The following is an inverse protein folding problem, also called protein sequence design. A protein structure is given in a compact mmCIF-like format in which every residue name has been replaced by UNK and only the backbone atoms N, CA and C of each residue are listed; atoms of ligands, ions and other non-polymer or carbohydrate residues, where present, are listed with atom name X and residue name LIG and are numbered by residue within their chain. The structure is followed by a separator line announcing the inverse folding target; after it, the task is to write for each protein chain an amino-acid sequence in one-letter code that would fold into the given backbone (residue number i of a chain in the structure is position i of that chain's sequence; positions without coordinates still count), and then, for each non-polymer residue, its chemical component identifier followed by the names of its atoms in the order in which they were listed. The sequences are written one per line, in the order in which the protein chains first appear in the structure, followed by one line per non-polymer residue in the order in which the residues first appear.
data_IF_745466431853
#
_entry.id   IF_745466431853
#
_cell.length_a   1.000
_cell.length_b   1.000
_cell.length_c   1.000
_cell.angle_alpha   90.00
_cell.angle_beta   90.00
_cell.angle_gamma   90.00
#
_symmetry.space_group_name_H-M   'P 1'
#
loop_
_entity.id
_entity.type
_entity.pdbx_description
1 polymer ?
#
# COMPACT_ATOMS: atom_id res chain seq x y z
N UNK A 1 15.51 5.05 4.40
CA UNK A 1 14.42 6.06 4.66
C UNK A 1 13.06 5.11 4.80
N UNK A 2 12.33 4.22 5.36
CA UNK A 2 10.75 4.10 4.54
C UNK A 2 9.93 4.84 4.07
N UNK A 3 9.86 4.94 3.19
CA UNK A 3 9.33 6.27 2.67
C UNK A 3 7.78 6.68 3.03
N UNK A 4 7.07 4.95 3.24
CA UNK A 4 5.82 5.09 3.72
C UNK A 4 5.51 4.94 5.26
N UNK A 5 6.52 4.62 5.71
CA UNK A 5 5.69 4.72 7.38
C UNK A 5 5.45 5.60 7.91
N UNK A 6 5.50 6.69 7.55
CA UNK A 6 4.26 8.48 7.49
C UNK A 6 3.10 7.70 7.81
N UNK A 7 2.28 7.25 6.76
CA UNK A 7 0.42 6.52 6.08
C UNK A 7 0.64 5.82 6.95
N UNK A 8 1.32 4.92 7.87
CA UNK A 8 0.84 4.64 8.89
C UNK A 8 -0.28 5.17 9.42
N UNK A 9 -1.54 4.85 10.14
CA UNK A 9 -2.83 5.49 10.89
C UNK A 9 -3.73 6.36 9.89
N UNK A 10 -2.41 6.80 8.82
CA UNK A 10 -3.38 7.73 7.75
C UNK A 10 -4.95 7.07 7.33
N UNK A 11 -5.91 7.87 6.84
CA UNK A 11 -6.75 7.76 6.39
C UNK A 11 -6.39 7.21 4.82
N UNK A 12 -7.11 6.03 4.51
CA UNK A 12 -6.99 5.16 3.01
C UNK A 12 -6.77 5.85 2.03
N UNK A 13 -8.32 6.76 1.81
CA UNK A 13 -8.11 7.89 0.65
C UNK A 13 -6.70 8.47 0.21
N UNK A 14 -6.71 9.03 1.56
CA UNK A 14 -5.13 10.31 1.85
C UNK A 14 -3.94 9.95 1.29
N UNK A 15 -3.85 8.73 1.90
CA UNK A 15 -2.70 7.80 1.81
C UNK A 15 -2.59 7.36 0.56
N UNK A 16 -3.53 6.63 -0.28
CA UNK A 16 -3.81 6.48 -1.64
C UNK A 16 -3.23 7.64 -2.78
N UNK A 17 -3.81 8.73 -2.55
CA UNK A 17 -3.60 10.09 -3.36
C UNK A 17 -2.16 9.89 -3.11
N UNK A 18 -1.45 10.27 -2.09
CA UNK A 18 -0.27 10.20 -1.65
C UNK A 18 0.88 9.16 -2.45
N UNK A 19 0.34 7.84 -2.21
CA UNK A 19 0.93 6.88 -3.18
C UNK A 19 0.97 7.15 -4.79
N UNK A 20 -0.59 7.45 -5.19
CA UNK A 20 0.03 8.21 -6.77
C UNK A 20 0.39 8.84 -7.46
N UNK A 21 0.51 10.19 -6.04
CA UNK A 21 1.15 11.07 -6.19
C UNK A 21 2.86 11.29 -5.86
N UNK A 22 3.11 10.11 -5.15
CA UNK A 22 4.65 9.80 -5.14
C UNK A 22 5.22 8.63 -6.07
N UNK A 23 4.22 8.23 -7.41
CA UNK A 23 4.78 7.42 -8.32
C UNK A 23 4.48 6.08 -8.30
N UNK A 24 3.57 5.89 -7.14
CA UNK A 24 3.28 4.25 -7.43
C UNK A 24 2.08 3.98 -7.63
N UNK A 25 1.66 2.75 -8.51
CA UNK A 25 0.90 2.19 -9.35
C UNK A 25 0.03 1.09 -8.19
N UNK A 26 -1.01 1.16 -8.69
CA UNK A 26 -2.05 0.61 -7.60
C UNK A 26 -2.38 -0.79 -8.76
N UNK A 27 -1.91 -1.98 -7.70
CA UNK A 27 -1.78 -3.13 -8.39
C UNK A 27 -3.10 -3.87 -8.21
N UNK A 28 -3.52 -4.41 -6.79
CA UNK A 28 -5.02 -4.51 -6.42
C UNK A 28 -5.39 -4.28 -5.41
N UNK A 29 -6.61 -5.43 -4.89
CA UNK A 29 -6.76 -4.81 -3.77
C UNK A 29 -7.79 -5.88 -3.05
N UNK A 30 -6.94 -6.91 -2.03
CA UNK A 30 -7.70 -7.83 -1.39
C UNK A 30 -8.45 -7.35 0.21
N UNK A 31 -9.77 -7.68 -0.03
CA UNK A 31 -10.90 -7.49 0.90
C UNK A 31 -11.07 -8.43 1.85
N UNK A 32 -10.30 -8.77 3.12
CA UNK A 32 -10.25 -9.63 3.91
C UNK A 32 -11.08 -9.08 4.97
N UNK A 33 -12.39 -9.09 5.01
CA UNK A 33 -12.97 -8.50 6.36
C UNK A 33 -12.89 -9.48 7.43
N UNK A 34 -12.12 -8.69 8.40
CA UNK A 34 -12.72 -7.15 8.44
C UNK A 34 -11.06 -5.92 7.89
N UNK A 35 -10.53 -6.45 7.64
CA UNK A 35 -8.91 -6.12 6.78
C UNK A 35 -9.11 -5.89 5.51
N UNK A 36 -8.72 -5.07 4.80
CA UNK A 36 -8.33 -4.96 3.30
C UNK A 36 -6.82 -4.52 3.03
N UNK A 37 -6.31 -5.57 2.37
CA UNK A 37 -5.05 -5.62 1.79
C UNK A 37 -4.78 -4.71 0.72
N UNK A 38 -4.00 -3.69 0.01
CA UNK A 38 -4.08 -2.76 -0.96
C UNK A 38 -2.69 -2.74 -1.39
N UNK A 39 -2.29 -3.74 -3.01
CA UNK A 39 -0.72 -3.34 -3.08
C UNK A 39 -0.50 -2.96 -4.25
N UNK A 40 0.22 -1.98 -4.09
CA UNK A 40 0.81 -1.05 -4.50
C UNK A 40 2.71 -1.15 -5.14
N UNK A 41 2.51 -0.96 -6.70
CA UNK A 41 4.15 -0.89 -7.60
C UNK A 41 4.85 0.35 -7.41
N UNK A 42 5.69 0.47 -7.26
CA UNK A 42 6.47 1.64 -7.07
C UNK A 42 7.26 1.69 -8.74
N UNK A 43 7.26 2.23 -9.61
CA UNK A 43 7.55 2.35 -10.66
C UNK A 43 9.13 3.37 -11.18
N UNK A 44 9.78 3.02 -9.81
CA UNK A 44 11.16 3.47 -10.21
C UNK A 44 11.72 2.66 -9.73
N UNK A 45 11.70 1.80 -8.39
CA UNK A 45 13.10 1.13 -8.17
C UNK A 45 12.51 -0.47 -8.35
N UNK A 46 11.09 -0.13 -8.73
CA UNK A 46 10.09 -1.94 -9.05
C UNK A 46 9.68 -2.47 -7.57
N UNK A 47 9.62 -1.69 -6.49
CA UNK A 47 9.47 -2.09 -5.43
C UNK A 47 7.93 -2.48 -4.84
N UNK A 48 7.57 -3.80 -4.31
CA UNK A 48 6.41 -3.71 -3.85
C UNK A 48 6.14 -3.48 -2.56
N UNK A 49 4.89 -3.19 -2.36
CA UNK A 49 4.36 -2.65 -0.85
C UNK A 49 2.48 -3.07 -0.53
N UNK A 50 2.81 -3.81 0.27
CA UNK A 50 1.37 -4.40 0.66
C UNK A 50 0.66 -3.34 2.11
N UNK A 51 -0.12 -3.45 1.89
CA UNK A 51 -0.87 -1.90 2.83
C UNK A 51 -2.33 -2.53 3.09
N UNK A 52 -2.08 -3.24 4.44
CA UNK A 52 -3.09 -3.36 5.66
C UNK A 52 -4.19 -2.13 5.84
N UNK A 53 -5.39 -2.35 5.61
CA UNK A 53 -6.29 -0.93 5.97
C UNK A 53 -6.89 -1.33 7.03
N UNK A 54 -7.03 -1.39 7.96
CA UNK A 54 -8.13 -1.76 9.06
C UNK A 54 -9.10 0.03 9.70
N UNK A 55 -10.40 -0.59 10.03
CA UNK A 55 -11.11 0.23 10.07
C UNK A 55 -10.86 1.47 9.56
N UNK A 56 -10.97 1.48 7.98
CA UNK A 56 -10.38 2.54 7.23
C UNK A 56 -9.46 3.48 7.31
N UNK A 57 -8.61 2.62 8.08
CA UNK A 57 -7.11 3.83 8.20
C UNK A 57 -5.93 2.08 7.98
N UNK A 58 -4.75 2.50 7.25
CA UNK A 58 -3.43 2.40 7.45
C UNK A 58 -2.89 1.26 8.60
N UNK A 59 -3.24 0.01 8.76
CA UNK A 59 -2.75 -0.31 10.11
C UNK A 59 -1.45 -0.74 10.04
N UNK A 60 -0.98 -1.08 8.79
CA UNK A 60 0.53 -1.52 8.27
C UNK A 60 0.57 -1.43 7.27
N UNK A 61 2.00 -1.20 7.13
CA UNK A 61 2.86 -0.67 5.34
C UNK A 61 3.81 -1.66 5.44
N UNK A 62 4.33 -2.82 4.75
CA UNK A 62 5.26 -3.77 4.44
C UNK A 62 5.42 -3.78 3.04
N UNK A 63 6.87 -3.63 2.86
CA UNK A 63 7.65 -3.88 1.50
C UNK A 63 7.72 -5.57 1.29
N UNK A 64 6.70 -5.96 0.40
CA UNK A 64 6.69 -7.22 -0.17
C UNK A 64 7.66 -7.76 -1.42
N UNK A 65 7.88 -8.85 -1.14
CA UNK A 65 8.85 -9.20 -2.33
C UNK A 65 8.39 -8.82 -3.98
N UNK A 66 8.23 -8.77 -4.90
CA UNK A 66 7.95 -8.68 -6.55
C UNK A 66 6.93 -9.86 -6.91
N UNK A 67 7.20 -11.05 -6.62
CA UNK A 67 6.73 -12.00 -6.18
C UNK A 67 4.89 -12.11 -5.89
N UNK A 68 4.69 -11.03 -4.69
CA UNK A 68 3.55 -11.43 -4.11
C UNK A 68 3.08 -10.36 -4.72
N UNK A 69 3.07 -9.08 -5.11
CA UNK A 69 2.50 -7.99 -6.27
C UNK A 69 2.49 -8.61 -7.77
N UNK A 70 2.68 -10.09 -7.93
CA UNK A 70 2.38 -10.37 -9.67
C UNK A 70 0.96 -11.07 -8.94
N UNK A 71 -0.11 -10.99 -9.97
CA UNK A 71 -1.09 -11.79 -10.20
C UNK A 71 -0.85 -13.21 -10.16
#
# INVERSE_FOLDING_TARGET
MPVLADLVGARAGQAEATLENRGYQFVKTITADPDKYSLWRESGSNACVSIRTSQGRYDSIIYVSDADCNP
#
